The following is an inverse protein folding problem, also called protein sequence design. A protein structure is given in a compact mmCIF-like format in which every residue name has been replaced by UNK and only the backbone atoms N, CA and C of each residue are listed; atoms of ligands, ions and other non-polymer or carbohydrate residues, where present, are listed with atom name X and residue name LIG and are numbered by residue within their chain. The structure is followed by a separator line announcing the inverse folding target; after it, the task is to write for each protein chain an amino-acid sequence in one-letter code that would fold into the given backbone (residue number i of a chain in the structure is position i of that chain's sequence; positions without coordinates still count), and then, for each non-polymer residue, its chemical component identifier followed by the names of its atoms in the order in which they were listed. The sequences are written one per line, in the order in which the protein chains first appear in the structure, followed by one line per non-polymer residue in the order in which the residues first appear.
data_IF_176797591134
#
_entry.id   IF_176797591134
#
_cell.length_a   1.000
_cell.length_b   1.000
_cell.length_c   1.000
_cell.angle_alpha   90.00
_cell.angle_beta   90.00
_cell.angle_gamma   90.00
#
_symmetry.space_group_name_H-M   'P 1'
#
loop_
_entity.id
_entity.type
_entity.pdbx_description
1 polymer ?
#
# COMPACT_ATOMS: atom_id res chain seq x y z
N UNK A 1 -10.72 25.15 8.02
CA UNK A 1 -9.55 23.95 7.37
C UNK A 1 -10.64 22.48 6.85
N UNK A 2 -10.38 22.01 5.33
CA UNK A 2 -11.13 21.55 4.77
C UNK A 2 -10.89 19.92 5.53
N UNK A 3 -12.02 19.28 5.60
CA UNK A 3 -11.20 17.73 5.89
C UNK A 3 -11.87 16.89 4.83
N UNK A 4 -11.90 17.33 3.61
CA UNK A 4 -12.33 17.11 2.38
C UNK A 4 -11.26 16.48 0.94
N UNK A 5 -10.19 16.89 1.96
CA UNK A 5 -9.01 16.07 0.88
C UNK A 5 -9.15 14.85 0.45
N UNK A 6 -9.17 14.66 -0.58
CA UNK A 6 -8.77 13.03 -1.41
C UNK A 6 -7.82 12.70 -0.96
N UNK A 7 -8.39 10.84 -0.29
CA UNK A 7 -7.17 10.41 0.39
C UNK A 7 -6.27 9.61 -0.85
N UNK A 8 -6.43 9.58 -2.20
CA UNK A 8 -5.74 9.38 -3.01
C UNK A 8 -4.64 10.58 -3.20
N UNK A 9 -5.09 11.70 -2.90
CA UNK A 9 -4.64 12.73 -3.32
C UNK A 9 -3.64 13.28 -2.32
N UNK A 10 -3.30 12.68 -1.22
CA UNK A 10 -2.20 13.20 0.16
C UNK A 10 -0.74 13.22 -0.15
N UNK A 11 -0.44 14.13 0.07
CA UNK A 11 1.36 13.92 0.09
C UNK A 11 2.15 12.82 1.17
N UNK A 12 3.20 12.37 0.24
CA UNK A 12 4.01 11.72 0.83
C UNK A 12 4.49 12.20 2.17
N UNK A 13 4.55 11.02 3.08
CA UNK A 13 4.39 9.81 3.72
C UNK A 13 3.01 9.62 4.49
N UNK A 14 2.29 10.40 4.18
CA UNK A 14 0.64 10.30 4.60
C UNK A 14 -0.03 9.78 3.93
N UNK A 15 -0.52 8.67 5.45
CA UNK A 15 -1.33 7.64 5.02
C UNK A 15 -2.80 8.08 5.17
N UNK A 16 -3.81 7.53 4.33
CA UNK A 16 -5.52 7.60 4.30
C UNK A 16 -5.85 6.82 5.73
N UNK A 17 -7.11 7.41 6.11
CA UNK A 17 -7.93 6.80 7.80
C UNK A 17 -7.52 5.13 7.34
N UNK A 18 -8.09 4.77 6.10
CA UNK A 18 -8.31 3.52 6.51
C UNK A 18 -7.03 2.94 7.05
N UNK A 19 -6.07 3.25 5.80
CA UNK A 19 -4.69 2.98 6.39
C UNK A 19 -4.75 2.19 8.48
N UNK A 20 -4.47 3.97 8.77
CA UNK A 20 -4.45 4.39 9.92
C UNK A 20 -5.33 3.60 10.75
N UNK A 21 -6.21 2.85 10.46
CA UNK A 21 -7.60 2.16 11.35
C UNK A 21 -6.76 0.97 11.00
N UNK A 22 -6.17 0.51 10.69
CA UNK A 22 -5.79 -1.05 10.50
C UNK A 22 -4.26 -0.67 11.41
N UNK A 23 -3.91 0.17 11.88
CA UNK A 23 -2.77 0.73 12.05
C UNK A 23 -1.35 0.50 11.37
N UNK A 24 -1.61 0.59 10.09
CA UNK A 24 -0.30 1.10 8.85
C UNK A 24 0.11 2.58 9.34
N UNK A 25 1.68 1.93 9.43
CA UNK A 25 2.58 3.54 9.56
C UNK A 25 3.50 2.96 8.48
N UNK A 26 4.39 4.46 8.39
CA UNK A 26 5.75 4.23 7.53
C UNK A 26 6.49 4.00 8.35
N UNK A 27 7.43 2.72 8.01
CA UNK A 27 8.48 2.36 8.65
C UNK A 27 9.95 2.53 8.34
N UNK A 28 10.11 2.98 6.78
CA UNK A 28 11.10 3.58 6.45
C UNK A 28 10.90 3.90 4.62
N UNK A 29 11.82 4.62 4.18
CA UNK A 29 11.85 4.87 2.88
C UNK A 29 13.13 4.24 2.43
N UNK A 30 13.27 3.64 0.91
CA UNK A 30 13.55 3.23 0.13
C UNK A 30 13.74 3.78 -1.13
N UNK A 31 14.94 4.76 -2.00
CA UNK A 31 15.08 5.25 -3.09
C UNK A 31 13.59 6.38 -3.03
N UNK A 32 13.06 6.91 -1.61
CA UNK A 32 11.93 7.24 -1.66
C UNK A 32 10.17 6.91 -1.69
N UNK A 33 10.93 5.42 -1.38
CA UNK A 33 9.70 4.97 -1.73
C UNK A 33 8.92 4.82 -0.11
N UNK A 34 7.82 4.64 0.12
CA UNK A 34 7.58 4.12 1.40
C UNK A 34 7.83 3.03 1.50
N UNK A 35 8.31 2.18 2.73
CA UNK A 35 7.89 0.87 3.36
C UNK A 35 7.04 1.26 4.13
N UNK A 36 5.79 0.45 4.15
CA UNK A 36 4.95 0.38 5.19
C UNK A 36 5.09 -0.71 6.22
N UNK A 37 4.63 -0.77 7.19
CA UNK A 37 4.63 -1.74 8.19
C UNK A 37 3.21 -1.91 8.74
N UNK A 38 2.48 -2.85 9.59
CA UNK A 38 1.83 -3.03 10.69
C UNK A 38 1.78 -4.51 11.61
N UNK A 39 1.62 -3.33 12.91
CA UNK A 39 2.03 -4.32 14.11
C UNK A 39 0.63 -5.85 14.01
N UNK A 40 0.87 -6.70 14.67
CA UNK A 40 -0.44 -7.86 14.76
C UNK A 40 -1.02 -7.15 15.73
N UNK A 41 -2.11 -7.80 15.52
CA UNK A 41 -3.16 -6.95 16.61
C UNK A 41 -4.42 -7.05 16.67
N UNK A 42 -5.61 -6.88 17.63
CA UNK A 42 -6.53 -7.33 17.10
C UNK A 42 -7.45 -6.58 16.15
N UNK A 43 -7.01 -5.44 15.40
CA UNK A 43 -7.70 -4.76 14.53
C UNK A 43 -7.31 -5.58 12.68
N UNK A 44 -5.79 -6.78 12.81
CA UNK A 44 -6.11 -7.11 11.77
C UNK A 44 -5.98 -8.80 12.23
N UNK A 45 -6.23 -9.30 13.22
CA UNK A 45 -6.54 -10.71 13.29
C UNK A 45 -7.34 -11.10 12.46
N UNK A 46 -7.85 -12.22 11.95
CA UNK A 46 -8.71 -13.56 11.75
C UNK A 46 -8.63 -14.43 12.30
N UNK A 47 -8.72 -15.30 11.93
CA UNK A 47 -8.52 -17.06 13.05
C UNK A 47 -7.31 -16.75 13.80
N UNK A 48 -7.40 -17.23 15.38
CA UNK A 48 -6.58 -16.96 16.09
C UNK A 48 -4.86 -16.82 15.63
N UNK A 49 -4.28 -16.01 16.19
CA UNK A 49 -2.66 -15.82 15.98
C UNK A 49 -2.23 -15.33 14.48
N UNK A 50 -3.45 -15.11 13.57
CA UNK A 50 -3.00 -15.13 11.96
C UNK A 50 -3.85 -14.24 11.06
N UNK A 51 -3.15 -13.19 10.74
CA UNK A 51 -3.47 -12.11 10.05
C UNK A 51 -5.05 -12.49 9.33
N UNK A 52 -5.99 -11.38 9.41
CA UNK A 52 -6.92 -11.56 8.45
C UNK A 52 -6.69 -11.44 6.74
N UNK A 53 -7.23 -11.94 5.91
CA UNK A 53 -6.62 -12.08 4.68
C UNK A 53 -6.38 -10.44 4.05
N UNK A 54 -8.08 -9.92 4.59
CA UNK A 54 -8.09 -8.68 4.17
C UNK A 54 -7.53 -7.86 4.95
N UNK A 55 -6.71 -7.88 6.25
CA UNK A 55 -5.91 -7.16 6.34
C UNK A 55 -4.29 -6.90 5.69
N UNK A 56 -3.80 -7.97 5.84
CA UNK A 56 -2.96 -7.94 4.73
C UNK A 56 -2.94 -7.78 3.15
N UNK A 57 -4.32 -7.31 2.56
CA UNK A 57 -4.52 -7.25 1.46
C UNK A 57 -4.74 -5.36 1.40
N UNK A 58 -5.45 -5.15 2.49
CA UNK A 58 -4.84 -3.86 2.75
C UNK A 58 -4.21 -2.87 2.97
N UNK A 59 -2.63 -3.68 3.47
CA UNK A 59 -1.64 -3.28 3.85
C UNK A 59 -0.98 -3.12 1.97
N UNK A 60 -1.13 -4.45 1.74
CA UNK A 60 -0.69 -4.13 -0.14
C UNK A 60 -1.26 -3.11 -0.68
N UNK A 61 -2.31 -2.88 -0.68
CA UNK A 61 -2.98 -1.64 -1.08
C UNK A 61 -2.08 -0.25 -0.87
N UNK A 62 -2.48 -0.19 0.28
CA UNK A 62 -1.47 0.93 1.23
C UNK A 62 -0.37 1.22 0.37
N UNK A 63 0.66 0.16 0.28
CA UNK A 63 1.62 0.16 -0.03
C UNK A 63 2.04 0.40 -1.40
N UNK A 64 0.63 -0.05 -2.47
CA UNK A 64 1.07 0.15 -3.66
C UNK A 64 0.47 1.54 -3.64
N UNK A 65 -0.43 2.09 -3.52
CA UNK A 65 -0.61 3.50 -3.53
C UNK A 65 0.35 4.77 -2.74
N UNK A 66 1.11 4.26 -1.76
CA UNK A 66 1.81 4.83 -1.01
C UNK A 66 3.68 5.04 -2.06
N UNK A 67 3.90 3.78 -2.94
CA UNK A 67 4.67 4.14 -3.95
C UNK A 67 4.21 4.66 -4.96
N UNK A 68 2.91 4.76 -5.81
CA UNK A 68 2.37 5.56 -6.68
C UNK A 68 2.52 7.35 -6.08
N UNK A 69 2.19 7.69 -5.28
CA UNK A 69 2.07 8.96 -4.88
C UNK A 69 3.43 9.29 -4.56
N UNK A 70 4.48 8.64 -4.30
CA UNK A 70 5.77 9.29 -3.96
C UNK A 70 6.13 9.47 -4.93
N UNK A 71 6.37 8.49 -6.15
CA UNK A 71 6.65 8.69 -7.58
C UNK A 71 6.01 9.91 -8.19
N UNK A 72 4.80 10.21 -8.36
CA UNK A 72 3.79 11.05 -8.99
C UNK A 72 4.29 12.78 -8.18
N UNK A 73 4.65 12.43 -7.12
CA UNK A 73 5.08 13.72 -6.24
C UNK A 73 6.37 14.11 -6.75
N UNK A 74 7.16 13.29 -7.09
CA UNK A 74 8.58 13.80 -7.02
C UNK A 74 8.81 13.73 -8.48
N UNK A 75 7.53 13.20 -9.59
CA UNK A 75 7.83 13.85 -10.54
C UNK A 75 6.78 15.09 -11.08
N UNK A 76 6.50 15.90 -10.20
CA UNK A 76 5.19 17.42 -10.07
C UNK A 76 4.13 16.69 -10.29
N UNK A 77 3.56 15.88 -10.71
CA UNK A 77 2.15 15.78 -11.02
C UNK A 77 1.18 14.97 -9.95
N UNK A 78 0.08 15.97 -10.28
CA UNK A 78 -1.20 15.90 -9.26
C UNK A 78 -2.18 15.33 -9.72
N UNK A 79 -2.62 14.10 -9.30
CA UNK A 79 -3.42 13.16 -10.20
C UNK A 79 -4.22 12.80 -9.13
N UNK A 80 -5.90 12.09 -9.69
CA UNK A 80 -6.46 11.70 -8.66
C UNK A 80 -6.69 10.59 -9.12
N UNK A 81 -6.61 9.22 -8.14
CA UNK A 81 -6.04 7.75 -8.27
C UNK A 81 -6.98 7.33 -7.93
N UNK A 82 -7.45 6.39 -9.16
CA UNK A 82 -8.74 5.39 -9.00
C UNK A 82 -8.43 3.99 -9.28
N UNK A 83 -9.01 3.04 -8.29
CA UNK A 83 -8.55 1.92 -8.67
C UNK A 83 -9.21 1.29 -9.93
N UNK A 84 -8.33 0.49 -10.84
CA UNK A 84 -8.96 -0.24 -11.53
C UNK A 84 -9.24 -1.83 -11.12
N UNK A 85 -8.50 -2.61 -10.60
CA UNK A 85 -8.22 -3.76 -9.82
C UNK A 85 -6.75 -3.71 -8.96
N UNK A 86 -7.11 -4.99 -8.43
CA UNK A 86 -6.61 -5.63 -7.65
C UNK A 86 -6.24 -7.03 -7.91
N UNK A 87 -5.12 -7.87 -7.65
CA UNK A 87 -5.35 -8.94 -7.90
C UNK A 87 -3.88 -9.42 -6.33
N UNK A 88 -4.91 -10.51 -5.25
CA UNK A 88 -3.65 -10.70 -4.66
C UNK A 88 -3.23 -11.95 -4.79
N UNK A 89 -2.39 -12.47 -4.39
CA UNK A 89 -1.60 -13.98 -4.36
C UNK A 89 -1.31 -14.05 -2.65
N UNK A 90 -1.55 -15.24 -1.95
CA UNK A 90 -1.55 -15.21 -0.74
C UNK A 90 -0.60 -16.55 -0.63
N UNK A 91 0.52 -16.16 -0.47
CA UNK A 91 1.81 -17.09 -0.63
C UNK A 91 2.05 -18.16 1.02
N UNK A 92 1.98 -17.55 1.96
CA UNK A 92 1.72 -17.94 2.98
C UNK A 92 1.13 -17.48 4.19
N UNK A 93 0.73 -18.03 4.77
CA UNK A 93 -0.23 -17.52 6.50
C UNK A 93 0.66 -16.51 6.93
N UNK A 94 0.14 -15.31 7.22
CA UNK A 94 0.49 -13.93 7.93
C UNK A 94 0.49 -14.39 9.61
N UNK A 95 1.79 -14.44 10.13
CA UNK A 95 1.95 -14.82 11.84
C UNK A 95 1.67 -13.47 12.38
N UNK A 96 1.72 -14.07 13.91
CA UNK A 96 1.39 -13.14 14.63
C UNK A 96 2.63 -12.08 15.27
N UNK A 97 3.01 -11.20 14.10
CA UNK A 97 4.01 -10.60 13.86
C UNK A 97 4.03 -8.99 13.16
N UNK A 98 5.09 -8.16 12.80
CA UNK A 98 4.89 -7.50 12.21
C UNK A 98 5.22 -7.85 11.07
N UNK A 99 4.03 -7.25 9.96
CA UNK A 99 4.65 -7.18 8.74
C UNK A 99 4.61 -5.93 7.84
N UNK A 100 5.37 -6.18 7.15
CA UNK A 100 6.31 -5.07 6.05
C UNK A 100 5.40 -5.20 4.68
N UNK A 101 5.26 -3.92 3.86
CA UNK A 101 4.97 -4.17 2.48
C UNK A 101 5.80 -2.79 1.61
N UNK A 102 6.22 -3.33 0.18
CA UNK A 102 6.46 -2.00 -0.61
C UNK A 102 6.38 -2.07 -1.79
N UNK A 103 5.70 -1.48 -2.47
CA UNK A 103 5.07 -1.32 -3.36
C UNK A 103 6.45 -1.06 -4.77
N UNK A 104 6.44 -1.39 -5.82
CA UNK A 104 6.91 -0.91 -6.63
C UNK A 104 5.99 -0.84 -8.15
N UNK A 105 6.47 0.01 -8.68
CA UNK A 105 6.10 0.29 -10.15
C UNK A 105 6.45 0.23 -11.50
N UNK A 106 5.98 -0.93 -12.37
CA UNK A 106 6.43 -1.66 -12.93
C UNK A 106 6.32 -0.69 -14.52
N UNK A 107 4.72 -0.40 -14.46
CA UNK A 107 4.35 1.02 -15.60
C UNK A 107 3.93 2.12 -14.79
N UNK A 108 4.48 3.21 -15.52
CA UNK A 108 4.11 4.51 -15.37
C UNK A 108 3.42 5.16 -16.86
N UNK A 109 2.33 5.17 -16.90
CA UNK A 109 1.99 5.41 -18.54
C UNK A 109 1.38 7.21 -17.77
N UNK A 110 0.73 8.09 -18.79
CA UNK A 110 -0.06 8.88 -18.57
C UNK A 110 -1.04 9.23 -17.98
N UNK A 111 -1.98 7.85 -18.04
CA UNK A 111 -3.46 7.60 -17.66
C UNK A 111 -3.88 6.19 -16.69
N UNK A 112 -2.47 5.75 -16.51
CA UNK A 112 -2.44 4.37 -15.87
C UNK A 112 -1.28 4.02 -15.31
N UNK A 113 -1.54 3.35 -13.94
CA UNK A 113 -0.10 2.97 -13.15
C UNK A 113 -0.15 1.21 -13.24
N UNK A 114 0.72 0.56 -13.49
CA UNK A 114 0.82 -0.54 -13.11
C UNK A 114 1.59 -0.93 -12.19
N UNK A 115 1.17 -1.69 -10.42
CA UNK A 115 2.59 -1.76 -9.48
C UNK A 115 1.94 -2.99 -9.02
N UNK A 116 3.19 -3.89 -8.68
CA UNK A 116 3.44 -4.79 -7.89
C UNK A 116 4.16 -4.52 -6.39
N UNK A 117 3.42 -4.94 -5.42
CA UNK A 117 3.68 -5.37 -4.70
C UNK A 117 3.98 -6.42 -4.05
N UNK A 118 4.70 -6.28 -2.46
CA UNK A 118 5.34 -7.80 -1.92
C UNK A 118 5.00 -7.11 -0.43
N UNK A 119 4.41 -8.04 0.09
CA UNK A 119 4.23 -7.99 1.80
C UNK A 119 5.20 -9.06 2.39
N UNK A 120 6.08 -8.66 3.72
CA UNK A 120 6.79 -9.67 4.27
C UNK A 120 6.91 -9.56 5.77
N UNK A 121 7.53 -10.51 6.40
CA UNK A 121 7.92 -10.47 7.88
C UNK A 121 9.40 -10.76 8.27
N UNK A 122 9.48 -12.25 8.45
CA UNK A 122 11.00 -12.40 8.99
C UNK A 122 11.69 -11.98 8.20
N UNK A 123 11.61 -12.20 6.20
CA UNK A 123 12.00 -12.67 5.48
C UNK A 123 11.60 -12.21 4.12
N UNK A 124 12.27 -10.85 3.87
CA UNK A 124 11.62 -9.81 2.73
C UNK A 124 11.94 -11.40 1.39
N UNK A 125 13.07 -12.13 1.18
CA UNK A 125 13.28 -12.82 0.14
C UNK A 125 11.95 -14.06 0.33
N UNK A 126 10.81 -14.44 0.93
CA UNK A 126 9.94 -14.85 1.10
C UNK A 126 8.74 -14.46 1.35
N UNK A 127 7.99 -13.31 0.83
CA UNK A 127 7.26 -12.19 0.90
C UNK A 127 5.75 -14.04 1.70
N UNK A 128 5.39 -13.56 2.08
CA UNK A 128 3.72 -14.04 2.33
C UNK A 128 2.82 -13.57 1.76
N UNK A 129 2.59 -12.50 0.76
CA UNK A 129 1.81 -12.40 -0.35
C UNK A 129 2.43 -11.69 -1.28
N UNK A 130 1.80 -11.34 -2.25
CA UNK A 130 1.79 -10.32 -3.23
C UNK A 130 0.89 -9.70 -3.83
N UNK A 131 0.67 -8.34 -4.61
CA UNK A 131 -0.44 -7.78 -5.02
C UNK A 131 0.43 -7.20 -6.47
N UNK A 132 -0.74 -7.45 -7.28
CA UNK A 132 -0.66 -6.61 -8.66
C UNK A 132 -2.20 -5.62 -8.77
N UNK A 133 -1.76 -3.94 -8.87
CA UNK A 133 -2.54 -3.09 -8.90
C UNK A 133 -2.47 -2.36 -10.58
N UNK A 134 -3.54 -2.16 -11.02
CA UNK A 134 -4.05 -0.76 -11.74
C UNK A 134 -4.61 -0.46 -11.37
N UNK A 135 -3.84 0.84 -11.74
CA UNK A 135 -5.06 2.52 -11.49
C UNK A 135 -4.85 3.38 -12.50
N UNK A 136 -6.25 3.52 -12.58
CA UNK A 136 -6.21 4.97 -13.31
C UNK A 136 -5.72 6.29 -12.49
N UNK A 137 -5.12 7.01 -13.24
CA UNK A 137 -5.04 8.24 -12.92
C UNK A 137 -5.70 9.67 -13.75
N UNK A 138 -6.29 10.42 -13.48
CA UNK A 138 -6.92 11.41 -13.66
C UNK A 138 -6.21 12.45 -12.86
N UNK A 139 -6.03 13.65 -14.19
CA UNK A 139 -5.56 15.16 -14.15
C UNK A 139 -6.52 15.89 -12.80
N UNK A 140 -6.29 16.41 -11.83
CA UNK A 140 -6.87 17.48 -10.89
C UNK A 140 -7.46 18.38 -11.61
N UNK A 141 -8.71 19.00 -11.21
CA UNK A 141 -9.19 19.85 -12.13
C UNK A 141 -8.61 21.58 -11.31
#
# INVERSE_FOLDING_TARGET
MSDTQDPTSLPPPQLPAYARTLGITVHDSEDGIPVLAVEFGQSVEGRPQHYHGGATAGLLENAGYAALRAQLHADGRHMQLKPINITVQYLSAGKARTSYAKGRITRLGRRNANITVEAWQDDRERPIASAVMNILMAETA
#
